data_IF_263103238954
#
_entry.id   IF_263103238954
#
_cell.length_a   1.000
_cell.length_b   1.000
_cell.length_c   1.000
_cell.angle_alpha   90.00
_cell.angle_beta   90.00
_cell.angle_gamma   90.00
#
_symmetry.space_group_name_H-M   'P 1'
#
loop_
_entity.id
_entity.type
_entity.pdbx_description
1 polymer ?
#
# COMPACT_ATOMS: atom_id res chain seq x y z
N UNK A 1 -3.71 -11.61 -6.05
CA UNK A 1 -4.01 -10.39 -6.69
C UNK A 1 -2.69 -10.51 -8.16
N UNK A 2 -3.39 -10.50 -9.40
CA UNK A 2 -2.45 -10.46 -10.31
C UNK A 2 -1.87 -8.84 -10.24
N UNK A 3 -2.39 -7.61 -9.70
CA UNK A 3 -2.18 -7.08 -9.37
C UNK A 3 -0.45 -6.63 -8.46
N UNK A 4 -0.57 -7.54 -6.84
CA UNK A 4 0.64 -7.37 -6.35
C UNK A 4 1.40 -8.82 -7.08
N UNK A 5 1.42 -9.77 -7.71
CA UNK A 5 1.97 -10.36 -8.12
C UNK A 5 3.12 -9.93 -9.06
N UNK A 6 2.49 -9.05 -10.03
CA UNK A 6 3.40 -8.14 -10.80
C UNK A 6 4.12 -7.20 -10.35
N UNK A 7 4.13 -7.26 -9.04
CA UNK A 7 4.92 -5.75 -8.25
C UNK A 7 5.72 -6.69 -7.81
N UNK A 8 5.72 -7.62 -6.92
CA UNK A 8 6.76 -8.72 -6.15
C UNK A 8 7.76 -8.92 -7.19
N UNK A 9 7.60 -9.23 -8.09
CA UNK A 9 8.29 -9.58 -9.45
C UNK A 9 9.17 -9.21 -9.89
N UNK A 10 8.95 -7.55 -9.39
CA UNK A 10 9.95 -6.46 -10.24
C UNK A 10 11.04 -6.74 -9.33
N UNK A 11 12.58 -6.39 -9.78
CA UNK A 11 13.51 -6.03 -8.79
C UNK A 11 13.61 -5.15 -7.64
N UNK A 12 12.91 -3.86 -8.16
CA UNK A 12 13.10 -3.14 -7.62
C UNK A 12 12.22 -2.78 -6.15
N UNK A 13 11.35 -3.85 -6.20
CA UNK A 13 10.09 -4.41 -5.07
C UNK A 13 11.13 -4.87 -4.32
N UNK A 14 12.11 -5.30 -4.15
CA UNK A 14 13.52 -5.54 -2.70
C UNK A 14 13.40 -4.45 -2.03
N UNK A 15 13.38 -3.10 -2.57
CA UNK A 15 13.40 -1.73 -1.29
C UNK A 15 12.41 -1.58 -0.50
N UNK A 16 11.05 -2.01 -1.00
CA UNK A 16 9.81 -1.88 0.04
C UNK A 16 9.16 -3.13 0.18
N UNK A 17 9.91 -3.89 0.01
CA UNK A 17 9.04 -5.41 1.04
C UNK A 17 8.81 -5.36 2.77
N UNK A 18 9.46 -4.40 3.15
CA UNK A 18 9.70 -4.68 4.50
C UNK A 18 9.75 -3.17 4.82
N UNK A 19 8.97 -2.74 5.92
CA UNK A 19 8.67 -1.75 6.85
C UNK A 19 10.14 -0.78 6.90
N UNK A 20 10.08 0.26 6.79
CA UNK A 20 11.90 1.10 6.89
C UNK A 20 11.26 0.95 8.72
N UNK A 21 12.79 0.86 8.82
CA UNK A 21 13.03 0.61 10.71
C UNK A 21 14.43 1.32 11.21
N UNK A 22 14.52 1.27 12.26
CA UNK A 22 16.23 1.94 12.82
C UNK A 22 16.94 1.00 12.07
N UNK A 23 17.04 -0.03 11.79
CA UNK A 23 17.99 -0.63 11.19
C UNK A 23 18.01 -0.40 9.43
N UNK A 24 17.28 0.37 8.85
CA UNK A 24 17.07 0.80 7.47
C UNK A 24 18.31 1.98 7.11
N UNK A 25 18.31 2.82 8.06
CA UNK A 25 19.48 3.51 8.10
C UNK A 25 20.40 3.26 8.28
N UNK A 26 22.05 3.94 8.02
CA UNK A 26 23.52 3.77 7.94
C UNK A 26 23.37 4.84 9.79
N UNK A 27 24.89 4.72 10.39
CA UNK A 27 25.17 5.18 10.85
C UNK A 27 26.28 4.09 11.97
N UNK A 28 27.11 4.79 12.74
CA UNK A 28 28.32 3.91 13.24
C UNK A 28 27.60 3.50 14.51
N UNK A 29 26.13 4.53 14.99
CA UNK A 29 25.46 4.14 16.65
C UNK A 29 24.06 3.74 16.26
N UNK A 30 23.90 3.37 17.61
CA UNK A 30 22.36 3.04 17.31
C UNK A 30 21.57 4.59 17.80
N UNK A 31 22.23 5.15 18.53
CA UNK A 31 21.63 7.01 18.48
C UNK A 31 21.76 7.61 17.54
N UNK A 32 22.29 7.46 16.44
CA UNK A 32 22.58 8.21 14.95
C UNK A 32 21.11 7.17 14.02
N UNK A 33 20.84 6.04 14.44
CA UNK A 33 20.15 5.55 13.06
C UNK A 33 18.92 5.94 14.05
N UNK A 34 18.93 5.76 15.38
CA UNK A 34 17.35 5.96 15.31
C UNK A 34 16.95 7.42 15.94
N UNK A 35 17.75 8.68 15.48
CA UNK A 35 17.80 9.53 15.18
C UNK A 35 17.30 10.00 13.82
N UNK A 36 17.81 9.13 12.87
CA UNK A 36 18.01 9.56 11.71
C UNK A 36 16.27 8.38 11.46
N UNK A 37 15.84 7.72 11.52
CA UNK A 37 14.46 6.75 11.89
C UNK A 37 13.34 7.81 12.12
N UNK A 38 13.40 8.91 13.45
CA UNK A 38 12.57 10.30 13.75
C UNK A 38 12.68 10.73 13.08
N UNK A 39 13.55 11.15 12.28
CA UNK A 39 13.40 11.98 10.64
C UNK A 39 12.88 11.49 9.80
N UNK A 40 12.57 10.49 9.48
CA UNK A 40 12.00 9.26 8.61
C UNK A 40 10.68 9.77 8.75
N UNK A 41 10.32 9.04 10.42
CA UNK A 41 8.72 9.36 10.78
C UNK A 41 7.98 10.79 10.24
N UNK A 42 8.86 11.97 10.79
CA UNK A 42 8.63 12.77 10.53
C UNK A 42 8.15 13.91 9.27
N UNK A 43 9.09 13.18 8.65
CA UNK A 43 9.06 13.62 7.26
C UNK A 43 7.59 13.01 6.45
N UNK A 44 7.77 11.52 6.42
CA UNK A 44 6.56 10.67 5.85
C UNK A 44 5.05 10.81 7.00
N UNK A 45 5.26 12.01 7.85
CA UNK A 45 3.88 12.34 8.49
C UNK A 45 3.66 10.62 9.62
N UNK A 46 4.44 10.00 10.44
CA UNK A 46 4.08 8.90 10.66
C UNK A 46 3.49 7.92 10.11
N UNK A 47 3.00 8.53 9.33
CA UNK A 47 2.55 6.30 7.97
C UNK A 47 3.36 5.92 7.26
N UNK A 48 4.93 5.43 8.07
CA UNK A 48 5.32 4.54 6.87
C UNK A 48 4.35 3.29 6.30
N UNK A 49 4.46 2.91 5.41
CA UNK A 49 4.15 1.94 4.54
C UNK A 49 5.17 1.00 3.64
N UNK A 50 4.81 -0.40 3.26
CA UNK A 50 5.66 -1.20 2.67
C UNK A 50 4.23 -2.34 2.09
N UNK A 51 5.23 -2.78 0.81
CA UNK A 51 4.48 -4.28 0.01
C UNK A 51 4.20 -4.82 1.09
N UNK A 52 5.45 -5.68 1.94
CA UNK A 52 5.09 -6.66 2.73
C UNK A 52 3.67 -6.53 3.89
N UNK A 53 3.37 -5.36 4.07
CA UNK A 53 2.63 -5.01 5.16
C UNK A 53 1.03 -4.98 4.28
N UNK A 54 0.98 -3.83 3.10
CA UNK A 54 0.05 -4.15 2.25
C UNK A 54 -0.68 -5.68 1.74
N UNK A 55 0.66 -6.62 1.53
CA UNK A 55 0.35 -7.98 1.25
C UNK A 55 -0.47 -8.65 2.27
N UNK A 56 -0.02 -8.44 3.55
CA UNK A 56 -0.10 -9.24 4.68
C UNK A 56 -1.66 -8.94 4.93
N UNK A 57 -2.03 -7.60 4.81
CA UNK A 57 -3.65 -7.28 4.76
C UNK A 57 -4.24 -7.48 4.17
N UNK A 58 -4.35 -7.33 2.79
CA UNK A 58 -5.00 -7.81 1.52
C UNK A 58 -4.87 -9.34 1.85
N UNK A 59 -3.96 -9.99 2.16
CA UNK A 59 -4.20 -11.46 2.45
C UNK A 59 -5.18 -11.84 3.39
N UNK A 60 -5.48 -11.28 5.00
CA UNK A 60 -6.25 -11.22 5.97
C UNK A 60 -7.46 -10.67 5.91
N UNK A 61 -7.63 -9.84 4.93
CA UNK A 61 -9.01 -9.16 4.39
C UNK A 61 -9.38 -8.22 5.65
N UNK A 62 -8.56 -7.31 5.59
CA UNK A 62 -8.25 -6.46 6.25
C UNK A 62 -8.82 -4.42 5.96
N UNK A 63 -9.15 -4.97 4.66
CA UNK A 63 -9.40 -4.05 3.63
C UNK A 63 -10.90 -4.11 3.80
N UNK A 64 -11.94 -3.30 3.76
CA UNK A 64 -12.98 -3.01 4.02
C UNK A 64 -13.60 -2.77 3.03
N UNK A 65 -12.48 -1.83 2.44
CA UNK A 65 -12.56 -1.57 0.73
C UNK A 65 -11.55 -1.72 -0.01
N UNK A 66 -11.96 -1.57 -1.26
CA UNK A 66 -10.92 -1.59 -2.04
C UNK A 66 -9.65 -0.36 -2.55
N UNK A 67 -10.41 0.59 -2.02
CA UNK A 67 -9.80 1.95 -2.16
C UNK A 67 -8.86 2.29 -0.95
N UNK A 68 -9.27 1.89 0.26
CA UNK A 68 -7.91 1.49 1.33
C UNK A 68 -6.75 0.78 0.93
N UNK A 69 -6.89 -0.12 0.34
CA UNK A 69 -5.83 -0.84 -0.52
C UNK A 69 -5.39 -0.21 -1.47
N UNK A 70 -5.40 0.66 -2.54
CA UNK A 70 -5.04 1.88 -3.13
C UNK A 70 -4.24 2.63 -2.66
N UNK A 71 -5.08 3.05 -1.64
CA UNK A 71 -4.29 3.94 -0.91
C UNK A 71 -3.41 3.90 0.45
N UNK A 72 -2.66 2.90 0.82
CA UNK A 72 -1.83 2.07 1.09
C UNK A 72 -0.62 1.87 0.42
N UNK A 73 -1.09 1.56 -1.11
CA UNK A 73 -0.11 0.88 -1.86
C UNK A 73 0.54 2.48 -2.35
N UNK A 74 -0.25 3.71 -2.29
CA UNK A 74 0.06 5.11 -3.42
C UNK A 74 1.00 5.29 -1.87
N UNK A 75 0.81 5.16 -0.67
CA UNK A 75 1.52 5.38 0.31
C UNK A 75 2.98 5.32 0.83
N UNK A 76 3.04 4.27 -0.12
CA UNK A 76 4.49 3.14 -0.17
C UNK A 76 5.08 4.50 -0.78
N UNK A 77 4.78 5.04 -2.31
CA UNK A 77 5.27 5.50 -3.49
C UNK A 77 5.24 6.87 -2.49
N UNK A 78 4.38 7.46 -2.22
CA UNK A 78 4.39 8.81 -1.60
C UNK A 78 5.22 8.88 -0.56
N UNK A 79 5.75 8.02 0.61
CA UNK A 79 6.78 7.94 1.30
C UNK A 79 8.19 8.07 0.55
N UNK A 80 8.54 7.32 -0.49
CA UNK A 80 9.38 7.38 -1.54
C UNK A 80 9.96 8.90 -1.50
N UNK A 81 8.97 9.35 -2.46
CA UNK A 81 9.28 10.91 -2.58
C UNK A 81 9.28 11.67 -1.95
N UNK A 82 8.92 11.97 -0.69
CA UNK A 82 8.52 12.52 0.49
C UNK A 82 10.40 12.45 0.72
N UNK A 83 10.93 11.32 0.88
CA UNK A 83 12.25 11.04 2.07
C UNK A 83 13.36 10.78 0.85
N UNK A 84 13.11 10.20 -0.24
CA UNK A 84 14.44 10.31 -1.22
C UNK A 84 14.31 11.60 -2.48
N UNK A 85 14.79 12.47 -1.78
CA UNK A 85 14.58 13.95 -2.74
C UNK A 85 15.48 14.00 -3.87
N UNK A 86 16.75 13.13 -3.87
CA UNK A 86 17.44 12.90 -4.96
C UNK A 86 16.45 11.72 -5.88
N UNK A 87 16.40 12.44 -7.40
CA UNK A 87 15.28 11.97 -8.71
C UNK A 87 16.25 10.91 -9.00
N UNK A 88 17.78 11.17 -8.99
CA UNK A 88 18.90 10.21 -9.49
C UNK A 88 19.46 9.00 -8.56
N UNK A 89 18.88 8.94 -7.37
CA UNK A 89 19.15 7.73 -6.82
C UNK A 89 17.94 6.37 -6.91
N UNK A 90 18.72 5.16 -6.78
CA UNK A 90 18.57 4.14 -7.24
C UNK A 90 17.23 3.85 -6.50
N UNK A 91 16.68 4.32 -5.23
CA UNK A 91 15.54 4.22 -4.49
C UNK A 91 14.42 5.16 -5.10
N UNK A 92 14.88 5.99 -5.19
CA UNK A 92 13.85 7.34 -5.99
C UNK A 92 13.41 6.55 -7.30
N UNK A 93 14.18 5.93 -8.82
CA UNK A 93 13.75 5.27 -9.67
C UNK A 93 12.77 3.94 -9.27
N UNK A 94 13.67 3.16 -8.68
CA UNK A 94 12.74 2.12 -8.35
C UNK A 94 11.43 2.30 -7.70
N UNK A 95 11.45 3.19 -6.39
CA UNK A 95 9.62 4.31 -6.39
C UNK A 95 8.92 4.22 -7.18
N UNK A 96 9.49 5.53 -8.62
CA UNK A 96 8.39 5.84 -9.36
C UNK A 96 8.27 4.43 -10.14
N UNK A 97 9.23 3.70 -11.14
CA UNK A 97 8.63 2.60 -11.26
C UNK A 97 7.71 1.30 -10.99
N UNK A 98 7.45 1.40 -9.90
CA UNK A 98 6.73 0.74 -9.56
C UNK A 98 5.11 1.25 -9.24
N UNK A 99 5.65 2.52 -8.83
CA UNK A 99 4.57 3.54 -8.77
C UNK A 99 4.01 3.22 -9.82
N UNK A 100 4.28 3.91 -11.29
CA UNK A 100 3.90 3.18 -12.74
C UNK A 100 2.82 2.16 -12.95
N UNK A 101 3.96 0.64 -12.52
CA UNK A 101 3.37 -0.42 -12.64
C UNK A 101 2.09 -0.83 -11.54
N UNK A 102 2.38 -0.28 -10.65
CA UNK A 102 0.94 -0.15 -10.21
C UNK A 102 -0.46 0.20 -10.24
N UNK A 103 -0.63 1.35 -10.78
CA UNK A 103 -1.53 2.38 -11.53
C UNK A 103 -1.86 2.18 -12.73
N UNK A 104 -0.89 1.69 -13.67
CA UNK A 104 -1.30 1.12 -14.59
C UNK A 104 -2.37 -0.53 -14.33
N UNK A 105 -1.81 -1.15 -13.30
CA UNK A 105 -2.60 -2.44 -13.13
C UNK A 105 -3.84 -2.22 -12.54
N UNK A 106 -3.51 -0.97 -11.61
CA UNK A 106 -5.00 -0.61 -10.46
C UNK A 106 -6.12 0.05 -11.85
N UNK A 107 -5.60 0.71 -12.63
CA UNK A 107 -6.64 1.02 -13.59
C UNK A 107 -7.10 -0.06 -14.87
N UNK A 108 -6.27 -0.82 -14.87
CA UNK A 108 -6.52 -2.30 -15.52
C UNK A 108 -7.95 -3.49 -15.00
N UNK A 109 -7.56 -2.97 -13.56
CA UNK A 109 -8.27 -3.85 -13.00
C UNK A 109 -10.03 -3.54 -12.76
N UNK A 110 -10.05 -2.21 -13.42
CA UNK A 110 -11.67 -2.15 -12.76
C UNK A 110 -12.08 -2.24 -11.88
N UNK A 111 -11.40 -2.26 -10.88
CA UNK A 111 -12.09 -2.50 -9.42
C UNK A 111 -12.18 -0.79 -9.21
N UNK A 112 -11.84 0.28 -9.28
CA UNK A 112 -11.89 1.58 -8.23
C UNK A 112 -13.83 1.71 -9.41
N UNK A 113 -13.59 1.82 -10.15
CA UNK A 113 -14.52 2.20 -11.09
C UNK A 113 -16.05 1.05 -10.94
N UNK A 114 -16.04 -0.26 -10.54
CA UNK A 114 -16.70 -0.75 -10.28
C UNK A 114 -17.64 -0.64 -8.98
N UNK A 115 -16.64 -0.58 -8.17
CA UNK A 115 -16.75 -0.29 -6.62
C UNK A 115 -17.73 1.45 -6.66
N UNK A 116 -17.08 2.24 -7.05
CA UNK A 116 -18.07 3.45 -6.87
C UNK A 116 -19.09 3.06 -7.73
N UNK A 117 -19.68 2.17 -9.33
CA UNK A 117 -20.56 2.13 -9.64
C UNK A 117 -21.69 1.42 -8.37
N UNK A 118 -20.92 1.04 -7.54
CA UNK A 118 -21.74 -0.29 -6.97
C UNK A 118 -21.58 -1.63 -7.36
N UNK A 119 -21.29 -2.18 -8.30
CA UNK A 119 -21.23 -3.39 -8.54
C UNK A 119 -20.37 -4.40 -8.29
N UNK A 120 -19.69 -3.86 -7.11
CA UNK A 120 -18.96 -4.80 -5.81
C UNK A 120 -18.99 -3.96 -4.77
N UNK A 121 -19.66 -5.55 -3.59
CA UNK A 121 -19.68 -4.81 -2.60
C UNK A 121 -18.85 -5.88 -1.62
N UNK A 122 -18.58 -5.51 -0.31
CA UNK A 122 -17.97 -6.73 0.24
C UNK A 122 -19.41 -7.64 0.59
N UNK A 123 -18.52 -9.09 1.23
CA UNK A 123 -19.30 -10.01 1.27
C UNK A 123 -20.88 -9.81 2.44
N UNK A 124 -20.14 -9.06 3.55
CA UNK A 124 -21.04 -8.84 4.76
C UNK A 124 -22.25 -8.00 4.45
N UNK A 125 -22.43 -6.84 3.20
CA UNK A 125 -23.54 -6.24 2.99
C UNK A 125 -24.42 -6.71 2.05
N UNK A 126 -23.40 -8.25 1.49
CA UNK A 126 -24.49 -9.02 0.53
C UNK A 126 -25.35 -9.87 1.51
N UNK A 127 -24.97 -10.42 2.87
CA UNK A 127 -25.64 -11.32 3.89
C UNK A 127 -26.16 -9.90 4.79
N UNK A 128 -26.27 -8.73 4.85
CA UNK A 128 -27.15 -8.05 5.57
C UNK A 128 -28.02 -8.03 4.81
N UNK A 129 -28.64 -7.52 3.49
CA UNK A 129 -29.26 -6.60 2.76
C UNK A 129 -30.11 -7.75 2.60
N UNK A 130 -29.75 -8.96 2.43
CA UNK A 130 -30.04 -10.54 2.58
C UNK A 130 -31.03 -10.92 3.73
N UNK A 131 -30.67 -10.55 4.90
CA UNK A 131 -31.24 -10.77 6.09
C UNK A 131 -32.28 -10.09 5.72
N UNK A 132 -32.08 -8.38 5.73
CA UNK A 132 -33.01 -7.56 5.95
C UNK A 132 -34.77 -7.69 4.87
N UNK A 133 -33.95 -8.29 3.49
CA UNK A 133 -35.33 -8.61 2.92
C UNK A 133 -35.83 -10.17 3.36
N UNK A 134 -35.33 -10.79 4.18
CA UNK A 134 -36.36 -11.83 4.49
C UNK A 134 -36.79 -11.72 5.93
N UNK A 135 -36.65 -10.67 6.52
CA UNK A 135 -37.47 -10.25 7.46
C UNK A 135 -38.79 -9.32 7.10
N UNK A 136 -38.51 -8.64 5.82
CA UNK A 136 -39.43 -7.89 5.32
C UNK A 136 -40.47 -8.53 4.84
N UNK A 137 -40.19 -9.26 4.66
CA UNK A 137 -41.47 -10.47 3.89
C UNK A 137 -42.28 -10.93 5.14
N UNK A 138 -42.28 -11.11 6.05
CA UNK A 138 -42.83 -12.18 6.89
C UNK A 138 -44.08 -10.59 7.69
#
# INVERSE_FOLDING_TARGET
>A
SKILNGLRQHRAAAYFMKPVSVLSFGGETQEQKEKAFNQYLEIVGGKPMDLGTVTERARGGKYDNPLNFRDDMRQIFINCRKFNTDPESIVSKAGEKLSETFETRWKESGIEELWEAGEIRPLIHRVESRLTNVVSEG
#
